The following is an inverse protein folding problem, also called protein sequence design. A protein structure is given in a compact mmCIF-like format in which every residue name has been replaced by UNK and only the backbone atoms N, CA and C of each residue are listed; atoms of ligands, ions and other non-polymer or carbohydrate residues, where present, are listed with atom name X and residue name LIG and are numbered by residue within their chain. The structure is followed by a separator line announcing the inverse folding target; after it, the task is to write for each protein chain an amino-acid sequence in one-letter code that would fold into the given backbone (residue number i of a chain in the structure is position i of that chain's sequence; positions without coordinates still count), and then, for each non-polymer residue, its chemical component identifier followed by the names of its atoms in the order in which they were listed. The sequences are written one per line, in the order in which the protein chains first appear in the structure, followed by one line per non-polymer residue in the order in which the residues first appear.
data_IF_794693168487
#
_entry.id   IF_794693168487
#
_cell.length_a   1.000
_cell.length_b   1.000
_cell.length_c   1.000
_cell.angle_alpha   90.00
_cell.angle_beta   90.00
_cell.angle_gamma   90.00
#
_symmetry.space_group_name_H-M   'P 1'
#
loop_
_entity.id
_entity.type
_entity.pdbx_description
1 polymer ?
#
# COMPACT_ATOMS: atom_id res chain seq x y z
N UNK A 1 -41.34 72.61 -7.06
CA UNK A 1 -40.19 72.12 -7.21
C UNK A 1 -39.96 70.71 -6.20
N UNK A 2 -39.71 69.30 -6.92
CA UNK A 2 -39.88 68.12 -6.21
C UNK A 2 -38.58 67.77 -6.65
N UNK A 3 -37.81 67.44 -5.90
CA UNK A 3 -36.53 66.35 -5.60
C UNK A 3 -37.13 64.91 -5.60
N UNK A 4 -36.61 64.62 -6.38
CA UNK A 4 -36.65 63.16 -6.71
C UNK A 4 -35.62 61.96 -6.24
N UNK A 5 -35.48 61.71 -4.67
CA UNK A 5 -34.11 60.79 -4.79
C UNK A 5 -34.41 59.34 -4.93
N UNK A 6 -33.26 58.81 -6.04
CA UNK A 6 -33.00 57.37 -6.56
C UNK A 6 -32.28 56.95 -5.66
N UNK A 7 -32.91 55.65 -5.22
CA UNK A 7 -31.99 54.87 -4.03
C UNK A 7 -31.98 53.77 -4.95
N UNK A 8 -30.47 53.50 -4.97
CA UNK A 8 -29.52 52.39 -5.66
C UNK A 8 -29.64 51.34 -4.92
N UNK A 9 -30.69 49.89 -5.13
CA UNK A 9 -30.91 49.30 -4.48
C UNK A 9 -29.11 48.28 -4.46
N UNK A 10 -28.42 47.96 -4.64
CA UNK A 10 -27.07 47.42 -4.81
C UNK A 10 -27.83 45.80 -4.00
N UNK A 11 -28.27 44.89 -4.78
CA UNK A 11 -28.16 43.43 -4.77
C UNK A 11 -26.60 42.57 -4.78
N UNK A 12 -26.50 42.58 -3.28
CA UNK A 12 -25.17 41.41 -3.14
C UNK A 12 -25.63 40.19 -3.44
N UNK A 13 -25.44 39.75 -4.62
CA UNK A 13 -25.37 37.86 -4.95
C UNK A 13 -24.39 37.30 -3.82
N UNK A 14 -24.94 36.55 -3.12
CA UNK A 14 -24.06 35.48 -2.29
C UNK A 14 -24.25 34.01 -2.89
N UNK A 15 -23.01 34.33 -3.56
CA UNK A 15 -22.59 32.91 -4.24
C UNK A 15 -22.27 32.38 -2.92
N UNK A 16 -23.48 31.33 -2.55
CA UNK A 16 -23.14 30.15 -1.51
C UNK A 16 -22.70 28.87 -2.16
N UNK A 17 -20.93 28.73 -1.91
CA UNK A 17 -20.45 27.42 -2.50
C UNK A 17 -21.10 26.36 -1.63
N UNK A 18 -22.04 25.68 -2.32
CA UNK A 18 -22.56 24.20 -1.82
C UNK A 18 -21.14 23.41 -2.29
N UNK A 19 -20.67 23.44 -0.86
CA UNK A 19 -19.34 22.76 -0.61
C UNK A 19 -20.60 20.85 -0.87
N UNK A 20 -20.17 20.34 -1.82
CA UNK A 20 -21.01 18.82 -1.63
C UNK A 20 -20.50 18.02 -1.12
N UNK A 21 -21.12 17.94 0.45
CA UNK A 21 -20.78 17.19 1.25
C UNK A 21 -21.27 15.42 0.85
N UNK A 22 -20.71 14.73 0.04
CA UNK A 22 -20.83 13.02 0.03
C UNK A 22 -21.59 12.37 1.51
N UNK A 23 -22.36 12.00 1.45
CA UNK A 23 -23.24 10.96 2.42
C UNK A 23 -22.17 10.18 2.76
N UNK A 24 -21.64 9.79 4.13
CA UNK A 24 -20.50 8.80 4.60
C UNK A 24 -20.63 7.64 3.50
N UNK A 25 -22.12 7.20 3.46
CA UNK A 25 -21.93 5.70 2.64
C UNK A 25 -21.20 6.12 1.50
N UNK A 26 -21.67 6.87 0.60
CA UNK A 26 -21.18 7.04 -0.96
C UNK A 26 -19.66 7.94 -0.99
N UNK A 27 -18.94 8.51 -0.06
CA UNK A 27 -17.79 8.85 0.30
C UNK A 27 -16.87 7.38 0.65
N UNK A 28 -17.33 6.07 1.42
CA UNK A 28 -16.93 5.17 1.59
C UNK A 28 -17.24 3.89 0.10
N UNK A 29 -18.09 4.16 -0.77
CA UNK A 29 -17.93 3.51 -1.89
C UNK A 29 -17.54 4.06 -3.25
N UNK A 30 -17.07 5.42 -3.24
CA UNK A 30 -16.28 6.09 -3.85
C UNK A 30 -14.37 5.72 -3.28
N UNK A 31 -14.09 5.55 -2.20
CA UNK A 31 -13.05 5.01 -1.82
C UNK A 31 -12.89 3.89 -2.03
N UNK A 32 -13.76 2.82 -2.17
CA UNK A 32 -13.71 1.17 -2.20
C UNK A 32 -13.45 1.75 -3.87
N UNK A 33 -13.70 1.87 -4.87
CA UNK A 33 -14.08 2.09 -6.22
C UNK A 33 -12.24 2.54 -6.43
N UNK A 34 -11.72 3.55 -6.23
CA UNK A 34 -10.73 4.24 -6.52
C UNK A 34 -9.50 2.90 -5.75
N UNK A 35 -9.57 2.48 -4.32
CA UNK A 35 -8.43 1.18 -4.26
C UNK A 35 -8.74 0.35 -5.51
N UNK A 36 -9.52 -0.29 -5.38
CA UNK A 36 -9.64 -0.96 -6.50
C UNK A 36 -8.97 -0.73 -8.06
N UNK A 37 -9.14 0.39 -8.45
CA UNK A 37 -8.17 1.21 -9.75
C UNK A 37 -7.38 1.23 -8.91
N UNK A 38 -6.74 1.31 -7.80
CA UNK A 38 -5.22 1.85 -8.13
C UNK A 38 -4.68 -0.07 -7.73
N UNK A 39 -5.48 -1.27 -7.24
CA UNK A 39 -4.98 -1.81 -6.96
C UNK A 39 -4.59 -2.63 -8.14
N UNK A 40 -5.71 -2.76 -9.42
CA UNK A 40 -5.35 -3.37 -10.97
C UNK A 40 -4.76 -2.38 -11.38
N UNK A 41 -4.59 -1.40 -11.54
CA UNK A 41 -3.70 -0.41 -11.99
C UNK A 41 -1.92 -1.25 -11.65
N UNK A 42 -1.52 -1.18 -10.40
CA UNK A 42 -0.67 -1.45 -10.05
C UNK A 42 -0.06 -2.56 -10.13
N UNK A 43 -1.18 -4.04 -10.39
CA UNK A 43 -1.13 -4.96 -10.56
C UNK A 43 -0.54 -4.92 -12.32
N UNK A 44 -1.36 -4.47 -13.14
CA UNK A 44 -0.98 -4.24 -14.80
C UNK A 44 0.15 -3.76 -15.33
N UNK A 45 0.79 -2.60 -14.49
CA UNK A 45 2.27 -1.97 -13.95
C UNK A 45 3.05 -3.33 -13.77
N UNK A 46 2.57 -4.00 -12.61
CA UNK A 46 4.23 -4.47 -12.12
C UNK A 46 4.14 -5.77 -13.09
N UNK A 47 3.25 -6.55 -13.23
CA UNK A 47 2.98 -8.11 -13.69
C UNK A 47 2.98 -8.48 -15.24
N UNK A 48 2.31 -6.86 -15.99
CA UNK A 48 2.26 -6.39 -17.23
C UNK A 48 3.46 -6.15 -17.95
N UNK A 49 4.09 -4.80 -17.69
CA UNK A 49 5.35 -4.16 -18.22
C UNK A 49 6.54 -4.87 -17.97
N UNK A 50 7.35 -5.25 -18.62
CA UNK A 50 8.72 -5.64 -18.13
C UNK A 50 9.64 -4.78 -17.33
N UNK A 51 10.40 -4.70 -16.37
CA UNK A 51 11.29 -4.19 -15.75
C UNK A 51 11.94 -3.29 -16.51
N UNK A 52 12.06 -2.19 -15.82
CA UNK A 52 13.28 -0.93 -16.49
C UNK A 52 12.07 0.48 -16.87
N UNK A 53 12.60 1.29 -17.16
CA UNK A 53 12.53 2.43 -17.49
C UNK A 53 11.10 2.67 -17.68
N UNK A 54 10.59 2.34 -18.95
CA UNK A 54 8.48 2.08 -18.74
C UNK A 54 7.76 2.02 -17.74
N UNK A 55 8.71 0.62 -16.85
CA UNK A 55 7.65 0.43 -15.84
C UNK A 55 7.82 1.26 -15.11
N UNK A 56 9.11 2.01 -14.59
CA UNK A 56 9.40 2.56 -13.35
C UNK A 56 8.58 3.80 -13.33
N UNK A 57 8.73 5.09 -14.78
CA UNK A 57 7.82 6.08 -15.03
C UNK A 57 6.41 5.62 -15.03
N UNK A 58 5.82 4.55 -15.28
CA UNK A 58 4.71 4.27 -14.90
C UNK A 58 3.52 4.30 -13.49
N UNK A 59 4.63 3.36 -12.47
CA UNK A 59 4.46 2.99 -11.47
C UNK A 59 5.29 4.40 -10.58
N UNK A 60 5.58 5.55 -11.07
CA UNK A 60 5.68 6.97 -10.49
C UNK A 60 4.04 7.57 -10.71
N UNK A 61 3.88 7.26 -12.24
CA UNK A 61 2.69 8.37 -11.88
C UNK A 61 1.38 7.98 -11.74
N UNK A 62 1.24 6.21 -11.32
CA UNK A 62 0.62 5.60 -10.76
C UNK A 62 0.59 6.18 -8.83
N UNK A 63 2.14 6.61 -8.26
CA UNK A 63 1.83 7.15 -7.27
C UNK A 63 1.67 8.55 -6.97
N UNK A 64 1.49 9.57 -8.14
CA UNK A 64 1.50 10.82 -7.92
C UNK A 64 -0.62 10.67 -8.12
N UNK A 65 -0.62 9.78 -8.72
CA UNK A 65 -2.10 9.53 -8.59
C UNK A 65 -2.72 8.51 -7.22
N UNK A 66 -1.89 8.61 -6.47
CA UNK A 66 -2.33 7.79 -5.70
C UNK A 66 -2.39 8.49 -4.53
N UNK A 67 -0.96 9.39 -4.18
CA UNK A 67 -1.16 10.72 -3.53
C UNK A 67 -2.55 11.44 -3.59
N UNK A 68 -2.96 12.17 -5.26
CA UNK A 68 -4.42 12.73 -4.81
C UNK A 68 -5.33 12.19 -4.76
N UNK A 69 -5.47 10.63 -4.74
CA UNK A 69 -6.99 9.80 -4.09
C UNK A 69 -6.55 9.76 -2.37
N UNK A 70 -5.18 9.75 -1.77
CA UNK A 70 -4.88 10.08 -0.54
C UNK A 70 -5.79 10.96 0.09
N UNK A 71 -5.62 12.11 -0.42
CA UNK A 71 -5.48 13.60 -0.38
C UNK A 71 -7.31 14.07 -0.36
N UNK A 72 -7.88 13.39 -0.96
CA UNK A 72 -9.30 13.14 -1.07
C UNK A 72 -10.40 12.59 -0.32
N UNK A 73 -9.49 11.48 0.26
CA UNK A 73 -10.07 10.42 0.94
C UNK A 73 -8.99 10.00 2.24
N UNK A 74 -8.46 11.24 2.97
CA UNK A 74 -7.76 11.04 4.49
C UNK A 74 -7.90 9.91 5.57
N UNK A 75 -9.14 9.48 5.43
CA UNK A 75 -9.85 9.41 6.74
C UNK A 75 -9.86 7.39 6.15
N UNK A 76 -9.64 6.70 4.63
CA UNK A 76 -9.74 6.01 4.19
C UNK A 76 -8.52 5.20 4.43
N UNK A 77 -8.38 3.92 5.40
CA UNK A 77 -7.10 3.24 5.62
C UNK A 77 -7.03 2.36 4.54
N UNK A 78 -8.00 1.98 3.78
CA UNK A 78 -7.59 1.35 2.82
C UNK A 78 -7.02 2.33 1.99
N UNK A 79 -7.19 3.28 1.53
CA UNK A 79 -6.57 3.99 0.48
C UNK A 79 -5.33 4.60 0.68
N UNK A 80 -5.23 4.85 2.03
CA UNK A 80 -3.70 5.08 2.74
C UNK A 80 -2.95 3.73 2.51
N UNK A 81 -3.32 2.38 2.70
CA UNK A 81 -2.29 1.25 2.88
C UNK A 81 -1.97 1.15 1.24
N UNK A 82 -3.01 1.65 -0.04
CA UNK A 82 -2.98 1.34 -1.60
C UNK A 82 -1.45 2.42 -1.38
N UNK A 83 -1.71 3.79 -1.02
CA UNK A 83 -1.07 4.57 -1.29
C UNK A 83 0.52 4.27 -0.45
N UNK A 84 0.67 3.82 0.57
CA UNK A 84 1.98 3.49 1.07
C UNK A 84 2.60 2.37 0.23
N UNK A 85 1.55 0.96 -0.28
CA UNK A 85 2.21 0.07 -1.20
C UNK A 85 2.55 0.66 -2.29
N UNK A 86 1.84 1.16 -3.24
CA UNK A 86 2.77 1.92 -4.39
C UNK A 86 3.80 2.77 -4.22
N UNK A 87 3.96 3.67 -2.72
CA UNK A 87 4.80 4.59 -2.71
C UNK A 87 6.54 3.83 -2.49
N UNK A 88 6.27 2.66 -1.34
CA UNK A 88 7.23 1.52 -1.35
C UNK A 88 7.49 1.09 -2.73
N UNK A 89 6.96 0.69 -3.28
CA UNK A 89 7.16 0.05 -5.05
C UNK A 89 7.94 1.10 -5.64
N UNK A 90 7.67 2.21 -5.50
CA UNK A 90 8.50 3.64 -6.42
C UNK A 90 9.99 3.67 -5.87
N UNK A 91 9.66 3.79 -4.14
CA UNK A 91 11.24 3.46 -3.64
C UNK A 91 12.10 2.18 -4.03
N UNK A 92 11.51 1.05 -4.35
CA UNK A 92 12.28 0.00 -4.39
C UNK A 92 12.96 -0.02 -6.03
N UNK A 93 12.14 0.58 -7.12
CA UNK A 93 12.47 0.84 -8.27
C UNK A 93 13.98 2.89 -8.38
N UNK A 94 13.63 3.33 -7.57
CA UNK A 94 13.98 4.62 -7.15
C UNK A 94 15.92 4.52 -7.39
N UNK A 95 16.32 5.77 -7.72
CA UNK A 95 18.29 5.68 -7.22
C UNK A 95 17.87 5.62 -5.92
N UNK A 96 19.34 5.45 -5.47
CA UNK A 96 20.00 5.57 -4.36
C UNK A 96 19.36 6.48 -3.33
N UNK A 97 19.55 7.65 -4.10
CA UNK A 97 19.50 8.96 -3.35
C UNK A 97 18.15 9.19 -3.15
N UNK A 98 17.11 9.12 -3.58
CA UNK A 98 15.40 9.07 -3.77
C UNK A 98 15.14 8.05 -3.06
N UNK A 99 15.44 6.75 -3.13
CA UNK A 99 14.76 5.75 -2.11
C UNK A 99 14.59 5.28 -0.74
N UNK A 100 15.54 5.92 -0.07
CA UNK A 100 15.42 6.19 1.28
C UNK A 100 14.16 7.25 1.81
N UNK A 101 14.01 8.53 1.12
CA UNK A 101 13.26 9.42 0.95
C UNK A 101 11.49 8.89 0.96
N UNK A 102 11.51 8.22 -0.27
CA UNK A 102 10.37 7.25 -1.20
C UNK A 102 10.10 6.61 0.17
N UNK A 103 10.84 5.52 0.98
CA UNK A 103 10.49 4.75 1.67
C UNK A 103 10.42 5.36 3.36
N UNK A 104 10.92 6.62 3.43
CA UNK A 104 10.24 7.07 4.78
C UNK A 104 8.90 7.55 4.65
N UNK A 105 8.35 7.83 3.39
CA UNK A 105 7.18 8.73 3.07
C UNK A 105 6.26 6.93 3.10
N UNK A 106 6.97 6.25 2.70
CA UNK A 106 6.19 4.96 2.64
C UNK A 106 5.48 4.81 4.22
N UNK A 107 6.61 4.55 4.78
CA UNK A 107 6.55 4.21 6.44
C UNK A 107 5.39 4.93 6.95
N UNK A 108 5.53 6.36 6.99
CA UNK A 108 4.84 7.62 7.51
C UNK A 108 3.05 7.31 7.32
N UNK A 109 3.14 7.29 5.88
CA UNK A 109 1.50 6.51 5.06
C UNK A 109 1.11 5.75 5.84
N UNK A 110 1.84 4.43 5.70
CA UNK A 110 1.24 2.98 6.36
C UNK A 110 1.16 2.55 7.81
N UNK A 111 2.39 4.29 8.66
CA UNK A 111 1.74 4.06 10.23
C UNK A 111 0.64 5.08 10.27
N UNK A 112 0.28 5.27 9.69
CA UNK A 112 -1.64 5.88 9.44
C UNK A 112 -2.36 4.98 9.44
N UNK A 113 -2.36 4.19 8.34
CA UNK A 113 -2.84 3.59 8.28
C UNK A 113 -3.31 2.38 9.07
N UNK A 114 -2.06 2.02 9.80
CA UNK A 114 -1.74 0.76 11.12
C UNK A 114 -2.76 1.48 12.16
N UNK A 115 -2.32 3.04 12.73
CA UNK A 115 -3.37 3.19 13.54
C UNK A 115 -4.63 3.53 13.62
N UNK A 116 -5.08 3.54 12.57
CA UNK A 116 -6.57 3.35 12.01
C UNK A 116 -7.36 2.00 12.14
N UNK A 117 -6.59 1.37 10.88
CA UNK A 117 -7.31 0.03 10.58
C UNK A 117 -6.28 -1.73 10.57
N UNK A 118 -5.64 -2.09 11.62
CA UNK A 118 -4.34 -2.48 11.27
C UNK A 118 -4.71 -3.99 10.42
N UNK A 119 -6.43 -4.69 10.65
CA UNK A 119 -6.45 -5.77 10.04
C UNK A 119 -7.08 -5.69 8.84
N UNK A 120 -7.13 -4.23 8.29
CA UNK A 120 -7.84 -3.76 6.78
C UNK A 120 -7.01 -4.49 6.13
N UNK A 121 -7.57 -5.02 4.82
CA UNK A 121 -6.99 -5.48 3.50
C UNK A 121 -5.64 -6.63 3.92
N UNK A 122 -6.13 -7.62 4.68
CA UNK A 122 -5.28 -8.49 4.98
C UNK A 122 -4.36 -8.12 5.55
N UNK A 123 -4.41 -7.16 6.70
CA UNK A 123 -3.19 -6.75 7.05
C UNK A 123 -2.19 -6.15 6.85
N UNK A 124 -2.58 -5.85 5.52
CA UNK A 124 -1.50 -4.70 4.19
C UNK A 124 -0.83 -3.64 4.96
N UNK A 125 -1.40 -3.04 6.05
CA UNK A 125 -0.61 -1.85 6.59
C UNK A 125 0.35 -2.62 7.42
N UNK A 126 0.47 -3.46 8.61
CA UNK A 126 1.58 -3.83 9.17
C UNK A 126 2.50 -5.51 8.10
N UNK A 127 1.85 -5.71 7.49
CA UNK A 127 2.83 -6.58 6.60
C UNK A 127 3.88 -5.65 5.97
N UNK A 128 3.39 -4.46 4.97
CA UNK A 128 4.27 -3.55 4.40
C UNK A 128 4.86 -2.87 5.16
N UNK A 129 4.51 -1.85 6.32
CA UNK A 129 5.71 -1.67 7.52
C UNK A 129 7.00 -2.89 7.86
N UNK A 130 6.11 -3.96 8.22
CA UNK A 130 7.33 -5.56 8.30
C UNK A 130 8.25 -5.23 7.09
N UNK A 131 8.12 -5.18 6.09
CA UNK A 131 8.79 -5.26 4.48
C UNK A 131 9.02 -4.29 4.57
N UNK A 132 9.17 -2.99 5.20
CA UNK A 132 9.98 -1.50 5.05
C UNK A 132 11.20 -2.24 5.96
N UNK A 133 10.71 -2.44 7.25
CA UNK A 133 11.68 -2.60 8.31
C UNK A 133 12.60 -3.27 8.13
N UNK A 134 12.38 -4.58 7.87
CA UNK A 134 13.50 -5.54 7.14
C UNK A 134 14.45 -5.08 6.08
N UNK A 135 14.04 -4.77 4.73
CA UNK A 135 14.29 -4.82 3.25
C UNK A 135 15.11 -2.89 3.86
N UNK A 136 14.79 -1.89 4.51
CA UNK A 136 15.59 -0.40 4.26
C UNK A 136 16.85 -0.47 5.55
N UNK A 137 17.73 -0.17 4.60
CA UNK A 137 19.25 -0.49 5.57
C UNK A 137 18.93 0.58 7.32
N UNK A 138 19.71 -0.62 8.42
CA UNK A 138 19.63 0.14 9.86
C UNK A 138 20.21 1.48 9.97
N UNK A 139 20.30 1.87 10.69
CA UNK A 139 20.70 2.90 11.39
C UNK A 139 22.25 3.04 11.33
N UNK A 140 23.13 3.92 10.78
CA UNK A 140 23.25 5.42 10.72
C UNK A 140 21.97 5.66 9.24
N UNK A 141 22.10 5.00 8.24
CA UNK A 141 21.86 5.22 6.72
C UNK A 141 20.23 5.21 7.23
N UNK A 142 19.44 4.17 7.38
CA UNK A 142 18.25 4.08 7.24
C UNK A 142 17.48 4.26 8.31
N UNK A 143 16.13 3.41 8.56
CA UNK A 143 15.56 2.87 9.34
C UNK A 143 15.35 1.66 10.22
N UNK A 144 15.69 0.55 9.15
CA UNK A 144 15.77 -0.63 8.98
C UNK A 144 15.64 -1.42 10.57
N UNK A 145 14.76 -2.10 11.13
CA UNK A 145 14.99 -2.46 12.01
C UNK A 145 14.05 -4.04 12.35
N UNK A 146 15.06 -5.32 12.33
CA UNK A 146 14.87 -6.02 12.37
C UNK A 146 13.34 -6.96 13.05
N UNK A 147 14.05 -6.03 14.35
CA UNK A 147 13.09 -6.84 15.69
C UNK A 147 11.85 -6.29 15.59
N UNK A 148 11.52 -4.61 15.15
CA UNK A 148 10.14 -4.56 14.66
C UNK A 148 10.07 -5.07 13.73
N UNK A 149 10.40 -5.30 12.40
CA UNK A 149 10.15 -6.13 11.21
C UNK A 149 9.10 -7.60 11.55
N UNK A 150 9.75 -7.98 12.54
CA UNK A 150 9.49 -9.33 13.34
C UNK A 150 8.13 -9.13 13.93
N UNK A 151 7.95 -8.63 14.99
CA UNK A 151 6.68 -7.85 15.58
C UNK A 151 5.41 -7.76 14.54
N UNK A 152 5.98 -6.86 13.96
CA UNK A 152 4.97 -6.65 12.45
C UNK A 152 4.20 -7.26 11.82
N UNK A 153 5.57 -8.28 11.28
CA UNK A 153 4.88 -9.29 10.17
C UNK A 153 4.06 -10.55 11.14
N UNK A 154 4.74 -10.61 12.18
CA UNK A 154 4.15 -11.88 13.46
C UNK A 154 2.62 -11.28 13.61
N UNK A 155 2.23 -10.46 13.77
CA UNK A 155 1.28 -9.72 14.15
C UNK A 155 0.38 -9.40 12.62
N UNK A 156 0.73 -9.51 11.50
CA UNK A 156 -0.17 -9.39 10.30
C UNK A 156 -0.65 -10.83 10.40
N UNK A 157 0.35 -11.83 9.95
CA UNK A 157 -0.30 -13.21 9.91
C UNK A 157 -1.30 -13.19 10.90
N UNK A 158 -1.24 -12.94 12.36
CA UNK A 158 -2.17 -12.89 13.18
C UNK A 158 -3.51 -12.65 12.74
N UNK A 159 -3.52 -11.33 12.51
CA UNK A 159 -4.62 -10.46 12.10
C UNK A 159 -5.34 -10.90 10.77
N UNK A 160 -4.46 -11.55 9.63
CA UNK A 160 -5.03 -12.03 8.52
C UNK A 160 -4.70 -13.34 8.30
N UNK A 161 -5.01 -14.23 8.97
CA UNK A 161 -4.42 -15.95 8.79
C UNK A 161 -4.73 -16.43 8.06
N UNK A 162 -5.54 -16.09 6.80
CA UNK A 162 -6.30 -16.55 5.63
C UNK A 162 -5.17 -15.39 4.06
N UNK A 163 -4.55 -14.23 4.80
CA UNK A 163 -3.52 -12.99 4.10
C UNK A 163 -2.85 -14.12 3.44
N UNK A 164 -2.81 -14.30 1.98
CA UNK A 164 -1.61 -14.62 1.33
C UNK A 164 -0.26 -13.67 1.48
N UNK A 165 -0.53 -12.35 1.24
CA UNK A 165 0.75 -11.61 1.24
C UNK A 165 1.25 -11.62 2.84
N UNK A 166 0.28 -11.55 3.77
CA UNK A 166 1.22 -11.66 4.77
C UNK A 166 2.04 -12.46 5.52
N UNK A 167 1.36 -13.52 5.15
CA UNK A 167 1.80 -15.01 5.22
C UNK A 167 3.66 -15.23 4.14
N UNK A 168 3.24 -14.64 2.60
CA UNK A 168 4.46 -14.60 1.99
C UNK A 168 5.55 -13.64 2.66
N UNK A 169 5.27 -12.82 2.87
CA UNK A 169 6.09 -11.78 3.23
C UNK A 169 7.13 -11.84 5.23
N UNK A 170 5.91 -12.57 5.78
CA UNK A 170 6.29 -13.36 6.91
C UNK A 170 7.99 -14.49 6.79
N UNK A 171 7.20 -15.47 5.63
CA UNK A 171 8.06 -16.04 5.08
C UNK A 171 9.60 -16.07 4.75
N UNK A 172 9.26 -14.45 3.65
CA UNK A 172 10.18 -14.11 3.04
C UNK A 172 11.80 -13.24 4.18
N UNK A 173 10.68 -12.52 5.38
CA UNK A 173 11.80 -12.42 6.54
C UNK A 173 12.26 -13.16 6.96
N UNK A 174 11.72 -14.53 7.03
CA UNK A 174 12.57 -15.56 8.39
C UNK A 174 13.35 -16.27 7.04
N UNK A 175 12.92 -16.23 5.94
CA UNK A 175 14.09 -16.80 4.73
C UNK A 175 15.44 -15.97 5.07
N UNK A 176 15.25 -14.18 4.85
CA UNK A 176 16.26 -13.34 5.15
C UNK A 176 16.83 -13.43 6.64
N UNK A 177 16.60 -13.78 7.61
CA UNK A 177 16.96 -14.20 8.63
C UNK A 177 17.43 -15.69 8.70
N UNK A 178 17.58 -16.11 7.62
CA UNK A 178 18.14 -17.87 7.64
C UNK A 178 17.35 -18.90 8.36
N UNK A 179 16.14 -18.60 8.91
CA UNK A 179 15.31 -19.26 9.63
C UNK A 179 14.78 -20.47 8.68
N UNK A 180 15.25 -20.93 8.04
CA UNK A 180 15.05 -21.84 6.91
C UNK A 180 13.77 -22.63 7.21
N UNK A 181 13.44 -23.43 8.31
CA UNK A 181 13.08 -24.07 8.38
C UNK A 181 11.17 -23.64 8.88
N UNK A 182 11.64 -22.26 9.60
CA UNK A 182 9.84 -21.54 9.98
C UNK A 182 9.59 -21.04 8.66
N UNK A 183 10.49 -20.32 8.10
CA UNK A 183 10.49 -19.69 6.20
C UNK A 183 9.43 -20.63 5.27
N UNK A 184 9.96 -22.07 5.30
CA UNK A 184 9.32 -23.29 4.80
C UNK A 184 7.53 -23.31 5.32
N UNK A 185 7.61 -23.21 6.47
CA UNK A 185 6.31 -23.50 7.22
C UNK A 185 5.57 -22.34 7.19
N UNK A 186 5.98 -21.30 6.64
CA UNK A 186 5.18 -20.00 6.36
C UNK A 186 4.67 -20.32 5.00
N UNK A 187 5.84 -20.60 3.58
CA UNK A 187 5.22 -20.88 2.32
C UNK A 187 4.56 -21.67 1.54
N UNK A 188 4.20 -22.92 3.05
CA UNK A 188 3.81 -24.17 3.00
C UNK A 188 2.19 -23.39 3.23
N UNK A 189 2.15 -22.67 4.17
CA UNK A 189 1.10 -22.61 5.02
C UNK A 189 0.38 -21.07 3.81
N UNK A 190 1.31 -20.23 3.18
CA UNK A 190 0.75 -19.21 2.11
C UNK A 190 0.26 -20.20 0.81
N UNK A 191 0.74 -21.09 0.51
CA UNK A 191 0.38 -21.74 -0.57
C UNK A 191 -0.68 -22.61 -0.32
N UNK A 192 -1.27 -23.43 0.96
CA UNK A 192 -2.55 -23.98 1.15
C UNK A 192 -3.91 -23.20 1.37
N UNK A 193 -3.76 -21.62 1.38
CA UNK A 193 -4.73 -20.81 0.95
C UNK A 193 -5.54 -20.73 0.09
N UNK A 194 -6.67 -20.46 0.04
CA UNK A 194 -7.73 -20.52 -1.35
C UNK A 194 -6.98 -19.62 -2.35
N UNK A 195 -7.22 -19.84 -3.81
CA UNK A 195 -6.72 -18.68 -4.49
C UNK A 195 -7.75 -17.54 -4.50
N UNK A 196 -7.49 -16.52 -4.90
CA UNK A 196 -8.35 -15.04 -5.27
C UNK A 196 -8.17 -15.05 -6.95
N UNK A 197 -10.22 -15.52 -7.14
CA UNK A 197 -10.42 -15.26 -8.35
C UNK A 197 -10.23 -13.57 -8.60
N UNK A 198 -10.59 -12.79 -7.74
CA UNK A 198 -10.39 -11.50 -8.47
C UNK A 198 -9.12 -11.04 -8.28
N UNK A 199 -8.17 -11.02 -8.28
CA UNK A 199 -6.83 -11.15 -8.80
C UNK A 199 -6.11 -12.40 -9.23
N UNK A 200 -6.62 -12.93 -9.94
CA UNK A 200 -5.60 -14.18 -10.19
C UNK A 200 -4.66 -13.88 -10.81
N UNK A 201 -3.96 -12.32 -11.59
CA UNK A 201 -2.51 -12.05 -11.88
C UNK A 201 -1.31 -11.93 -10.91
N UNK A 202 -1.92 -11.42 -9.33
CA UNK A 202 -0.87 -11.52 -8.12
C UNK A 202 -1.26 -12.64 -7.74
N UNK A 203 -1.83 -12.99 -7.28
CA UNK A 203 -2.31 -14.78 -6.89
C UNK A 203 -1.25 -15.51 -7.42
N UNK A 204 -1.47 -15.65 -8.91
CA UNK A 204 -0.64 -16.36 -9.36
C UNK A 204 1.17 -16.18 -9.31
N UNK A 205 1.37 -15.01 -9.55
CA UNK A 205 2.55 -14.51 -9.34
C UNK A 205 3.49 -14.71 -7.84
N UNK A 206 2.15 -14.52 -7.33
CA UNK A 206 2.87 -14.97 -5.54
C UNK A 206 3.42 -16.00 -5.69
N UNK A 207 2.36 -17.04 -5.70
CA UNK A 207 2.30 -18.25 -5.49
C UNK A 207 3.78 -18.91 -6.50
N UNK A 208 3.98 -18.39 -7.15
CA UNK A 208 5.27 -18.86 -8.42
C UNK A 208 6.47 -18.39 -7.19
N UNK A 209 6.47 -17.04 -7.04
CA UNK A 209 7.71 -16.57 -6.04
C UNK A 209 7.70 -17.27 -4.99
N UNK A 210 7.06 -17.24 -4.09
CA UNK A 210 6.65 -18.55 -3.30
C UNK A 210 7.20 -20.43 -3.33
N UNK A 211 7.12 -20.37 -4.65
CA UNK A 211 7.57 -21.92 -4.82
C UNK A 211 8.98 -21.68 -5.43
N UNK A 212 9.54 -20.64 -5.56
CA UNK A 212 11.01 -20.22 -5.89
C UNK A 212 11.22 -20.26 -4.99
N UNK A 213 10.78 -19.46 -3.81
CA UNK A 213 11.74 -19.71 -2.15
C UNK A 213 12.13 -20.78 -1.57
N UNK A 214 10.79 -21.58 -1.70
CA UNK A 214 11.07 -23.21 -1.21
C UNK A 214 11.79 -24.06 -1.88
N UNK A 215 11.89 -23.81 -3.36
CA UNK A 215 13.12 -24.35 -3.85
C UNK A 215 14.61 -23.75 -3.85
N UNK A 216 14.45 -22.60 -3.35
CA UNK A 216 15.99 -22.15 -2.36
C UNK A 216 16.41 -22.32 -1.73
N UNK A 217 15.00 -22.76 -0.58
CA UNK A 217 15.40 -23.51 0.62
C UNK A 217 15.85 -24.67 0.53
N UNK A 218 15.47 -25.84 0.26
CA UNK A 218 15.98 -27.10 -0.56
C UNK A 218 16.73 -27.16 -0.65
N UNK A 219 18.16 -26.21 -1.81
CA UNK A 219 18.92 -26.02 -2.34
C UNK A 219 20.55 -26.08 -1.15
N UNK A 220 19.68 -25.38 0.13
CA UNK A 220 20.61 -25.06 0.97
C UNK A 220 20.43 -26.04 2.20
N UNK A 221 19.81 -27.11 2.37
CA UNK A 221 20.05 -28.03 3.58
C UNK A 221 20.70 -29.68 3.10
#
# INVERSE_FOLDING_TARGET
MTSTSRRSILSCILLTAAGFRLFPAQAADAAAAEVHRLQTTWEAIKFGVPEGDEQTNKMNALGEDADAVAARFPDSPEVLIWDGIITSERASMASMFSALGLAKRARDILEQAYKMAPAKLDAGAPTSLGVLYYRVPGFPVGFGDKAKARQLLEQAVKLAPTGLDAWYFYGDFLFEQKEYSKAAEAFHHALSLPQHPDRPAWDKNRRLVIEERLASIAAKQ
#
